data_IF_058619531044
#
_entry.id   IF_058619531044
#
_cell.length_a   1.000
_cell.length_b   1.000
_cell.length_c   1.000
_cell.angle_alpha   90.00
_cell.angle_beta   90.00
_cell.angle_gamma   90.00
#
_symmetry.space_group_name_H-M   'P 1'
#
loop_
_entity.id
_entity.type
_entity.pdbx_description
1 polymer ?
#
# COMPACT_ATOMS: atom_id res chain seq x y z
N UNK A 1 16.29 -30.63 -16.69
CA UNK A 1 16.41 -30.21 -17.62
C UNK A 1 17.79 -29.46 -18.02
N UNK A 2 17.90 -29.54 -19.10
CA UNK A 2 18.90 -28.72 -19.66
C UNK A 2 19.48 -27.36 -18.61
N UNK A 3 20.76 -27.35 -18.35
CA UNK A 3 21.56 -26.14 -17.28
C UNK A 3 21.51 -25.03 -18.27
N UNK A 4 21.00 -23.77 -17.68
CA UNK A 4 20.79 -22.42 -18.18
C UNK A 4 22.54 -21.84 -17.93
N UNK A 5 22.93 -21.44 -18.91
CA UNK A 5 24.21 -20.86 -18.21
C UNK A 5 24.68 -19.34 -18.94
N UNK A 6 23.63 -18.72 -19.58
CA UNK A 6 23.87 -17.33 -19.88
C UNK A 6 22.39 -16.30 -20.03
N UNK A 7 22.54 -15.12 -19.61
CA UNK A 7 21.02 -14.46 -20.06
C UNK A 7 20.26 -14.96 -21.28
N UNK A 8 20.90 -14.63 -22.45
CA UNK A 8 19.64 -15.15 -23.92
C UNK A 8 19.50 -16.70 -23.83
N UNK A 9 19.72 -17.98 -23.22
CA UNK A 9 19.35 -19.10 -23.30
C UNK A 9 18.18 -18.70 -21.95
N UNK A 10 18.54 -18.38 -21.07
CA UNK A 10 17.23 -17.80 -19.50
C UNK A 10 15.80 -17.13 -20.95
N UNK A 11 16.21 -15.85 -21.33
CA UNK A 11 15.24 -15.42 -22.15
C UNK A 11 14.36 -16.09 -23.36
N UNK A 12 15.68 -16.76 -24.05
CA UNK A 12 14.38 -18.23 -25.08
C UNK A 12 13.58 -18.81 -24.43
N UNK A 13 13.94 -19.80 -23.00
CA UNK A 13 13.02 -20.33 -21.96
C UNK A 13 11.68 -19.70 -21.94
N UNK A 14 11.75 -18.52 -21.12
CA UNK A 14 10.99 -17.87 -20.81
C UNK A 14 10.25 -17.23 -22.01
N UNK A 15 10.33 -16.68 -23.11
CA UNK A 15 9.85 -16.80 -24.31
C UNK A 15 9.09 -17.88 -24.76
N UNK A 16 9.58 -18.96 -25.04
CA UNK A 16 9.14 -20.53 -25.01
C UNK A 16 7.77 -20.59 -24.28
N UNK A 17 8.01 -20.52 -23.16
CA UNK A 17 6.94 -21.08 -21.75
C UNK A 17 6.04 -19.86 -21.34
N UNK A 18 6.14 -18.68 -22.14
CA UNK A 18 5.02 -17.53 -21.78
C UNK A 18 4.53 -16.91 -22.89
N UNK A 19 3.47 -17.62 -23.18
CA UNK A 19 2.93 -16.64 -24.83
C UNK A 19 2.68 -15.30 -25.06
N UNK A 20 3.09 -14.46 -24.04
CA UNK A 20 2.81 -13.09 -23.76
C UNK A 20 4.13 -12.81 -24.55
N UNK A 21 5.19 -13.54 -24.35
CA UNK A 21 6.54 -12.94 -25.43
C UNK A 21 7.04 -13.80 -26.62
N UNK A 22 6.28 -14.79 -26.82
CA UNK A 22 6.09 -15.40 -28.04
C UNK A 22 6.42 -14.70 -29.57
N UNK A 23 7.96 -14.59 -30.19
CA UNK A 23 7.91 -14.18 -31.16
C UNK A 23 9.06 -13.03 -30.71
N UNK A 24 8.88 -12.86 -29.39
CA UNK A 24 10.57 -11.95 -28.92
C UNK A 24 11.58 -12.62 -28.37
N UNK A 25 12.91 -11.51 -29.02
CA UNK A 25 14.00 -11.42 -28.90
C UNK A 25 14.92 -10.69 -28.10
N UNK A 26 15.65 -10.98 -27.11
CA UNK A 26 16.34 -10.73 -26.11
C UNK A 26 16.77 -9.17 -26.85
N UNK A 27 17.31 -9.39 -28.33
CA UNK A 27 18.11 -7.72 -28.70
C UNK A 27 16.87 -6.60 -28.88
N UNK A 28 15.94 -7.42 -29.01
CA UNK A 28 14.60 -6.81 -29.25
C UNK A 28 13.93 -5.18 -28.10
N UNK A 29 14.27 -6.47 -27.22
CA UNK A 29 13.89 -5.93 -25.70
C UNK A 29 14.82 -4.76 -24.99
N UNK A 30 16.39 -4.90 -25.58
CA UNK A 30 17.35 -4.74 -24.92
C UNK A 30 17.48 -3.49 -26.16
N UNK A 31 17.04 -3.17 -26.54
CA UNK A 31 16.80 -2.01 -27.35
C UNK A 31 16.43 -0.61 -27.05
N UNK A 32 15.09 -0.56 -27.94
CA UNK A 32 14.46 0.17 -26.92
C UNK A 32 12.74 -0.04 -26.31
N UNK A 33 12.89 -1.43 -25.94
CA UNK A 33 12.09 -1.51 -25.39
C UNK A 33 11.14 -2.37 -26.16
N UNK A 34 9.98 -3.22 -25.88
CA UNK A 34 9.22 -3.67 -27.05
C UNK A 34 7.70 -2.97 -26.23
N UNK A 35 6.61 -2.66 -26.83
CA UNK A 35 5.02 -2.36 -26.09
C UNK A 35 4.36 -4.05 -26.39
N UNK A 36 4.77 -4.93 -25.72
CA UNK A 36 3.79 -6.38 -26.07
C UNK A 36 2.57 -6.34 -26.94
N UNK A 37 1.87 -5.22 -25.92
CA UNK A 37 0.21 -5.17 -26.20
C UNK A 37 0.25 -4.57 -27.82
N UNK A 38 0.88 -3.58 -28.24
CA UNK A 38 0.85 -2.89 -29.53
C UNK A 38 1.30 -4.32 -30.36
N UNK A 39 2.08 -4.94 -30.38
CA UNK A 39 1.68 -6.28 -31.31
C UNK A 39 0.77 -7.38 -31.42
N UNK A 40 1.17 -8.02 -32.89
CA UNK A 40 -0.18 -8.66 -32.87
C UNK A 40 -0.35 -9.76 -32.37
N UNK A 41 -1.34 -9.99 -32.13
CA UNK A 41 -1.42 -11.17 -30.89
C UNK A 41 -1.40 -10.60 -30.14
N UNK A 42 -0.55 -9.87 -29.31
CA UNK A 42 0.23 -9.30 -28.23
C UNK A 42 -1.43 -8.96 -26.41
N UNK A 43 -2.41 -7.82 -27.65
CA UNK A 43 -3.15 -7.73 -26.43
C UNK A 43 -4.50 -9.39 -26.42
N UNK A 44 -4.51 -9.97 -27.15
CA UNK A 44 -5.30 -11.28 -27.17
C UNK A 44 -5.18 -12.29 -26.43
N UNK A 45 -3.21 -12.63 -26.28
CA UNK A 45 -2.97 -13.34 -25.53
C UNK A 45 -3.03 -13.17 -23.99
N UNK A 46 -3.84 -11.35 -23.75
CA UNK A 46 -4.36 -10.97 -22.42
C UNK A 46 -5.69 -11.81 -22.42
N UNK A 47 -5.24 -13.31 -20.97
CA UNK A 47 -6.66 -14.05 -21.02
C UNK A 47 -8.01 -12.84 -20.82
N UNK A 48 -8.94 -13.12 -20.91
CA UNK A 48 -9.90 -12.13 -20.81
C UNK A 48 -10.33 -12.25 -19.28
N UNK A 49 -10.42 -11.15 -18.35
CA UNK A 49 -10.84 -11.20 -17.03
C UNK A 49 -11.71 -12.59 -17.11
N UNK A 50 -12.12 -13.45 -15.98
CA UNK A 50 -13.32 -14.33 -15.95
C UNK A 50 -14.33 -13.55 -15.39
N UNK A 51 -15.65 -13.69 -15.82
CA UNK A 51 -16.80 -12.68 -15.52
C UNK A 51 -17.25 -12.69 -14.03
N UNK A 52 -16.51 -11.73 -13.21
CA UNK A 52 -16.73 -11.78 -11.81
C UNK A 52 -17.73 -12.05 -11.54
N UNK A 53 -18.64 -12.83 -10.60
CA UNK A 53 -19.89 -12.96 -9.98
C UNK A 53 -20.29 -12.01 -9.56
N UNK A 54 -21.42 -11.14 -10.01
CA UNK A 54 -22.25 -10.16 -9.90
C UNK A 54 -22.37 -9.95 -8.43
N UNK A 55 -21.50 -9.97 -7.68
CA UNK A 55 -21.29 -9.53 -6.33
C UNK A 55 -22.51 -8.40 -6.11
N UNK A 56 -23.78 -9.14 -5.45
CA UNK A 56 -25.12 -7.98 -5.16
C UNK A 56 -24.51 -7.43 -4.19
N UNK A 57 -24.77 -5.89 -4.17
CA UNK A 57 -24.51 -4.60 -3.31
C UNK A 57 -25.51 -4.85 -2.04
N UNK A 58 -24.57 -4.99 -0.89
CA UNK A 58 -25.32 -5.77 0.21
C UNK A 58 -26.30 -4.95 0.23
N UNK A 59 -27.71 -4.71 0.41
CA UNK A 59 -28.94 -4.05 0.88
C UNK A 59 -28.22 -3.30 2.18
N UNK A 60 -28.84 -2.00 2.21
CA UNK A 60 -28.10 -0.79 3.00
C UNK A 60 -29.17 -1.24 4.14
N UNK A 61 -28.44 -1.52 5.01
CA UNK A 61 -29.17 -2.26 6.60
C UNK A 61 -29.53 -1.21 6.98
N UNK A 62 -30.56 -1.35 8.56
CA UNK A 62 -31.12 -0.26 9.27
C UNK A 62 -30.25 0.74 10.34
N UNK A 63 -29.78 1.53 10.21
CA UNK A 63 -29.32 2.51 11.17
C UNK A 63 -29.73 1.87 12.44
N UNK A 64 -28.60 1.05 13.46
CA UNK A 64 -29.08 0.59 14.22
C UNK A 64 -28.21 1.70 15.04
N UNK A 65 -29.47 2.84 15.40
CA UNK A 65 -28.87 3.83 17.05
C UNK A 65 -27.81 4.88 16.42
N UNK A 66 -27.57 5.40 15.31
CA UNK A 66 -26.66 5.68 14.81
C UNK A 66 -25.08 5.18 14.83
N UNK A 67 -25.15 3.88 14.67
CA UNK A 67 -24.01 3.10 14.53
C UNK A 67 -23.95 3.06 13.14
N UNK A 68 -23.15 2.43 12.59
CA UNK A 68 -22.64 2.19 10.74
C UNK A 68 -22.16 0.83 10.55
N UNK A 69 -22.62 0.13 9.65
CA UNK A 69 -22.05 -1.09 9.43
C UNK A 69 -20.44 -1.57 8.76
N UNK A 70 -19.91 -2.40 10.02
CA UNK A 70 -18.39 -2.54 9.56
C UNK A 70 -17.92 -3.46 8.35
N UNK A 71 -17.52 -2.33 7.30
CA UNK A 71 -16.27 -2.79 6.08
C UNK A 71 -15.19 -2.84 6.37
N UNK A 72 -14.50 -3.92 6.82
CA UNK A 72 -13.12 -3.93 6.02
C UNK A 72 -12.54 -3.87 5.01
N UNK A 73 -11.35 -3.35 4.68
CA UNK A 73 -10.13 -3.21 3.59
C UNK A 73 -8.99 -3.33 3.97
N UNK A 74 -8.16 -4.27 2.61
CA UNK A 74 -6.43 -3.68 3.26
C UNK A 74 -6.05 -2.57 2.04
N UNK A 75 -5.13 -2.31 2.27
CA UNK A 75 -4.66 -1.29 2.09
C UNK A 75 -3.68 -1.81 1.24
N UNK A 76 -2.93 -1.45 0.01
CA UNK A 76 -1.88 -1.98 -0.87
C UNK A 76 -0.64 -1.45 -0.25
N UNK A 77 -0.91 -0.72 0.66
CA UNK A 77 0.28 -0.31 1.31
C UNK A 77 0.85 -0.89 2.60
N UNK A 78 -0.25 -2.18 3.35
CA UNK A 78 -0.42 -2.64 4.68
C UNK A 78 0.74 -3.94 4.41
N UNK A 79 1.60 -4.33 3.25
CA UNK A 79 2.03 -5.10 2.83
C UNK A 79 3.52 -5.56 4.49
N UNK A 80 3.94 -6.42 4.67
CA UNK A 80 5.42 -5.99 5.67
C UNK A 80 6.61 -6.28 4.94
N UNK A 81 6.78 -6.35 3.13
CA UNK A 81 7.85 -5.30 2.26
C UNK A 81 7.89 -3.97 2.69
N UNK A 82 6.48 -3.31 2.85
CA UNK A 82 6.40 -1.50 3.06
C UNK A 82 6.86 -1.39 4.35
N UNK A 83 6.46 -2.24 5.35
CA UNK A 83 6.86 -2.35 7.19
C UNK A 83 8.03 -1.86 7.25
N UNK A 84 9.00 -3.10 5.99
CA UNK A 84 11.23 -3.10 6.79
C UNK A 84 11.47 -1.71 5.89
N UNK A 85 10.91 -1.32 4.91
CA UNK A 85 11.48 -0.20 4.18
C UNK A 85 11.48 1.10 4.98
N UNK A 86 12.76 1.61 4.84
CA UNK A 86 12.76 3.28 5.53
C UNK A 86 12.13 3.89 4.75
N UNK A 87 12.80 3.76 2.90
CA UNK A 87 12.24 5.00 2.32
C UNK A 87 10.39 4.97 2.05
N UNK A 88 9.82 3.77 2.57
CA UNK A 88 8.23 3.71 2.16
C UNK A 88 7.10 4.19 3.69
N UNK A 89 8.67 4.74 4.90
CA UNK A 89 8.07 5.13 6.31
C UNK A 89 6.63 6.08 5.97
N UNK A 90 6.91 7.34 5.01
CA UNK A 90 5.95 8.35 4.92
C UNK A 90 4.40 7.61 3.89
N UNK A 91 4.72 6.40 3.64
CA UNK A 91 3.53 5.90 2.80
C UNK A 91 2.70 4.78 3.58
N UNK A 92 3.17 4.84 5.34
CA UNK A 92 2.09 4.38 6.02
C UNK A 92 1.41 4.67 6.44
N UNK A 93 0.15 4.68 6.41
CA UNK A 93 -0.93 5.02 6.67
C UNK A 93 -1.48 4.88 8.54
N UNK A 94 -1.80 5.99 9.27
CA UNK A 94 -2.48 5.74 10.47
C UNK A 94 -3.85 5.51 9.54
N UNK A 95 -4.65 4.40 10.56
CA UNK A 95 -5.63 3.88 9.98
C UNK A 95 -6.48 4.57 9.66
N UNK A 96 -7.11 4.33 8.24
CA UNK A 96 -8.41 5.31 7.97
C UNK A 96 -9.57 4.43 7.96
N UNK A 97 -10.64 5.03 8.55
CA UNK A 97 -12.32 5.12 8.02
C UNK A 97 -12.46 5.68 7.08
N UNK A 98 -13.45 4.94 6.00
CA UNK A 98 -14.12 5.41 4.64
C UNK A 98 -15.67 5.40 5.57
N UNK A 99 -16.09 6.88 4.83
CA UNK A 99 -17.47 6.92 5.02
C UNK A 99 -18.19 7.77 3.56
N UNK A 100 -19.42 8.20 3.72
CA UNK A 100 -20.34 8.43 2.62
C UNK A 100 -20.26 9.61 2.77
N UNK A 101 -20.20 11.11 2.37
CA UNK A 101 -20.53 12.42 2.60
C UNK A 101 -22.00 12.49 3.32
N UNK A 102 -23.16 11.79 3.35
CA UNK A 102 -24.34 11.58 4.14
C UNK A 102 -24.26 11.52 5.30
N UNK A 103 -23.26 10.56 6.06
CA UNK A 103 -22.80 9.74 7.10
C UNK A 103 -22.10 10.96 7.80
N UNK A 104 -20.79 11.28 7.16
CA UNK A 104 -20.02 12.67 7.55
C UNK A 104 -20.86 13.73 7.85
N UNK A 105 -21.68 14.23 7.43
CA UNK A 105 -22.72 15.44 7.36
C UNK A 105 -23.78 14.61 8.92
N UNK A 106 -24.10 13.63 8.61
CA UNK A 106 -24.82 13.68 9.93
C UNK A 106 -24.45 13.49 11.30
N UNK A 107 -22.72 13.15 11.57
CA UNK A 107 -21.75 12.93 11.84
C UNK A 107 -20.75 14.13 12.25
N UNK A 108 -21.18 14.78 12.17
CA UNK A 108 -20.39 16.35 11.56
C UNK A 108 -18.93 16.03 11.48
N UNK A 109 -18.61 15.35 10.74
CA UNK A 109 -17.20 14.88 10.50
C UNK A 109 -16.77 15.60 8.50
N UNK A 110 -15.43 16.01 9.29
CA UNK A 110 -14.95 16.06 7.53
C UNK A 110 -13.75 15.25 7.40
N UNK A 111 -13.69 15.50 6.08
CA UNK A 111 -12.21 14.64 5.52
C UNK A 111 -10.89 15.43 6.30
N UNK A 112 -10.13 14.27 6.71
CA UNK A 112 -8.99 14.80 7.55
C UNK A 112 -9.58 14.63 8.94
N UNK A 113 -10.31 14.71 9.29
CA UNK A 113 -11.03 14.54 10.45
C UNK A 113 -10.29 13.07 11.57
N UNK A 114 -9.40 13.56 12.87
CA UNK A 114 -9.41 12.49 13.83
C UNK A 114 -10.24 11.81 14.62
N UNK A 115 -10.64 10.32 14.61
CA UNK A 115 -11.46 10.02 15.39
C UNK A 115 -11.73 8.75 15.67
N UNK A 116 -12.19 8.63 16.75
CA UNK A 116 -12.05 7.11 17.59
C UNK A 116 -13.15 6.54 16.90
N UNK A 117 -12.84 5.17 16.44
CA UNK A 117 -13.88 3.91 16.11
C UNK A 117 -14.09 2.78 17.09
N UNK A 118 -14.73 2.54 17.26
CA UNK A 118 -14.98 1.71 18.58
C UNK A 118 -16.20 0.56 18.20
N UNK A 119 -15.84 -0.38 18.23
CA UNK A 119 -16.83 -2.13 18.09
C UNK A 119 -16.44 -3.17 19.66
N UNK A 120 -17.62 -3.64 19.88
CA UNK A 120 -17.08 -4.73 20.48
C UNK A 120 -16.16 -4.33 22.30
N UNK A 121 -16.50 -3.02 22.92
CA UNK A 121 -15.19 -2.36 24.04
C UNK A 121 -13.76 -1.94 23.02
N UNK A 122 -13.38 -2.50 22.44
CA UNK A 122 -12.20 -2.11 21.59
C UNK A 122 -12.62 -0.71 20.82
N UNK A 123 -11.37 -0.04 20.68
CA UNK A 123 -11.61 1.44 20.09
C UNK A 123 -9.90 1.52 18.91
N UNK A 124 -10.34 2.48 18.02
CA UNK A 124 -8.75 2.27 17.37
C UNK A 124 -9.11 4.16 16.66
N UNK A 125 -7.79 4.80 16.80
CA UNK A 125 -7.77 6.21 16.06
C UNK A 125 -7.50 5.96 14.59
N UNK A 126 -8.04 7.13 14.11
CA UNK A 126 -8.89 6.32 12.25
C UNK A 126 -8.63 8.14 11.80
N UNK A 127 -8.04 8.07 10.73
CA UNK A 127 -8.67 9.65 9.72
C UNK A 127 -10.25 9.50 8.85
N UNK A 128 -10.53 10.26 8.82
CA UNK A 128 -11.69 9.94 8.08
C UNK A 128 -11.49 10.45 6.74
N UNK A 129 -11.77 9.50 5.87
CA UNK A 129 -11.88 9.87 4.38
C UNK A 129 -12.93 9.85 3.52
N UNK A 130 -13.79 10.42 2.64
CA UNK A 130 -14.84 10.62 2.37
C UNK A 130 -14.94 10.33 0.73
N UNK A 131 -15.80 9.14 0.57
CA UNK A 131 -16.24 8.53 -0.80
C UNK A 131 -17.38 8.32 -1.04
N UNK A 132 -17.76 8.95 -1.96
CA UNK A 132 -19.22 8.77 -2.75
C UNK A 132 -19.88 7.84 -3.06
N UNK A 133 -18.70 6.58 -3.75
CA UNK A 133 -18.40 5.26 -3.37
C UNK A 133 -19.20 4.43 -2.27
N UNK A 134 -19.20 4.87 -0.99
CA UNK A 134 -19.17 3.99 0.19
C UNK A 134 -21.11 4.28 0.27
N UNK A 135 -21.88 3.05 0.51
CA UNK A 135 -23.05 3.08 0.70
C UNK A 135 -23.39 3.76 2.07
N UNK A 136 -24.65 4.41 2.07
CA UNK A 136 -24.91 4.86 3.58
C UNK A 136 -25.00 3.97 4.43
N UNK A 137 -25.19 4.41 6.05
CA UNK A 137 -25.17 3.76 6.91
C UNK A 137 -23.63 2.77 7.20
N UNK A 138 -22.84 2.76 6.28
CA UNK A 138 -21.31 2.06 6.46
C UNK A 138 -20.11 2.42 6.44
N UNK A 139 -19.35 1.96 7.55
CA UNK A 139 -18.05 2.05 7.54
C UNK A 139 -16.87 1.31 6.86
N UNK A 140 -16.13 1.41 6.39
CA UNK A 140 -14.85 0.84 6.03
C UNK A 140 -13.46 1.51 6.55
N UNK A 141 -13.31 0.01 7.49
CA UNK A 141 -12.28 0.60 8.14
C UNK A 141 -11.30 -0.11 7.44
N UNK A 142 -9.73 0.38 7.47
CA UNK A 142 -8.52 -0.40 7.28
C UNK A 142 -8.06 -1.00 8.09
N UNK A 143 -7.80 -2.78 7.52
CA UNK A 143 -7.02 -3.42 8.44
C UNK A 143 -8.57 -3.78 9.57
N UNK A 144 -8.11 -5.10 10.26
CA UNK A 144 -9.24 -5.91 10.95
C UNK A 144 -8.82 -4.85 12.55
N UNK A 145 -8.98 -3.78 12.46
CA UNK A 145 -8.28 -3.06 14.12
C UNK A 145 -9.71 -3.33 14.77
N UNK A 146 -10.79 -3.27 14.71
CA UNK A 146 -11.82 -3.68 15.71
C UNK A 146 -12.75 -4.63 15.16
N UNK A 147 -13.76 -5.49 15.64
CA UNK A 147 -14.63 -6.78 15.67
C UNK A 147 -15.54 -6.45 15.82
N UNK A 148 -16.92 -7.23 14.97
CA UNK A 148 -18.15 -6.90 14.98
C UNK A 148 -19.07 -6.20 13.94
N UNK A 149 -20.09 -6.52 14.00
CA UNK A 149 -21.00 -6.23 12.78
C UNK A 149 -20.97 -4.72 12.36
N UNK A 150 -21.05 -3.62 13.61
CA UNK A 150 -21.64 -2.38 14.14
C UNK A 150 -20.37 -1.42 14.27
N UNK A 151 -20.15 -0.31 13.77
CA UNK A 151 -18.82 0.67 14.96
C UNK A 151 -19.64 2.03 15.19
N UNK A 152 -19.29 2.73 16.22
CA UNK A 152 -19.13 3.85 16.58
C UNK A 152 -18.07 4.53 16.61
N UNK A 153 -18.65 5.93 15.52
CA UNK A 153 -17.95 6.40 14.51
C UNK A 153 -17.64 8.62 15.48
N UNK A 154 -16.74 8.41 16.26
CA UNK A 154 -17.00 9.92 16.85
C UNK A 154 -15.34 10.37 16.66
N UNK A 155 -15.74 11.66 16.93
CA UNK A 155 -14.44 12.97 16.77
C UNK A 155 -13.41 12.57 18.08
N UNK A 156 -11.80 12.67 17.67
CA UNK A 156 -11.18 12.32 18.67
C UNK A 156 -11.25 13.64 19.64
N UNK A 157 -11.94 13.99 20.82
CA UNK A 157 -11.65 15.08 21.60
C UNK A 157 -10.39 14.90 21.76
N UNK A 158 -9.48 15.99 21.64
CA UNK A 158 -8.06 16.23 21.62
C UNK A 158 -8.02 16.12 23.12
N UNK A 159 -7.16 14.42 23.46
CA UNK A 159 -6.62 14.55 24.84
C UNK A 159 -5.92 15.90 25.69
N UNK A 160 -6.09 16.67 26.73
CA UNK A 160 -5.31 17.13 27.28
C UNK A 160 -4.30 16.20 27.34
N UNK A 161 -2.73 16.92 26.76
CA UNK A 161 -2.02 16.97 26.65
C UNK A 161 -1.36 16.29 28.51
N UNK A 162 -1.71 15.04 28.47
CA UNK A 162 -0.94 14.18 29.86
C UNK A 162 0.74 15.11 29.83
N UNK A 163 0.48 15.68 30.77
CA UNK A 163 2.42 16.23 31.18
C UNK A 163 2.81 14.67 31.63
N UNK A 164 3.33 14.03 30.03
CA UNK A 164 4.35 13.28 30.68
C UNK A 164 5.47 13.31 30.86
N UNK A 165 6.16 13.70 32.22
CA UNK A 165 6.92 14.15 33.17
C UNK A 165 8.30 13.86 31.87
N UNK A 166 9.25 14.94 32.26
CA UNK A 166 10.21 15.08 31.34
C UNK A 166 11.27 14.30 30.97
N UNK A 167 11.24 13.32 29.81
CA UNK A 167 12.30 12.23 30.06
C UNK A 167 13.46 12.10 30.46
N UNK A 168 13.72 11.63 31.20
CA UNK A 168 15.00 11.77 32.06
C UNK A 168 15.87 11.25 30.75
N UNK A 169 16.77 12.02 29.96
CA UNK A 169 17.98 12.19 29.31
C UNK A 169 18.71 10.50 29.45
N UNK A 170 18.82 9.82 29.04
CA UNK A 170 19.46 8.40 29.39
C UNK A 170 21.17 9.25 28.75
N UNK A 171 21.77 8.87 29.45
CA UNK A 171 23.60 9.17 29.65
C UNK A 171 23.65 8.59 28.16
N UNK A 172 24.24 8.92 27.13
CA UNK A 172 25.14 9.08 25.87
C UNK A 172 26.00 7.25 25.81
N UNK A 173 25.48 6.47 25.07
CA UNK A 173 26.87 5.79 25.15
C UNK A 173 27.96 5.68 24.52
N UNK A 174 29.32 5.70 24.96
CA UNK A 174 30.64 6.11 24.51
C UNK A 174 30.69 5.88 23.35
N UNK A 175 31.51 7.03 22.47
CA UNK A 175 32.06 6.96 21.15
C UNK A 175 32.60 5.74 20.85
N UNK A 176 31.89 4.48 20.11
CA UNK A 176 32.75 3.09 19.71
C UNK A 176 33.69 3.94 18.30
N UNK A 177 35.21 3.77 18.10
CA UNK A 177 35.64 4.59 17.20
C UNK A 177 35.52 4.00 15.71
N UNK A 178 34.29 4.50 15.42
CA UNK A 178 34.43 4.10 13.66
C UNK A 178 35.89 3.87 12.64
N UNK A 179 35.64 2.73 12.11
CA UNK A 179 36.13 2.36 11.06
C UNK A 179 35.82 3.11 9.70
N UNK A 180 36.65 4.25 9.41
CA UNK A 180 36.56 4.86 8.05
C UNK A 180 36.08 4.47 6.72
N UNK A 181 35.37 3.56 6.18
CA UNK A 181 35.71 3.07 4.86
C UNK A 181 35.16 4.34 3.91
N UNK A 182 36.48 4.89 3.45
CA UNK A 182 36.36 5.67 2.47
C UNK A 182 35.88 4.99 1.31
N UNK A 183 34.71 5.47 1.12
CA UNK A 183 34.00 5.08 -0.18
C UNK A 183 33.87 6.14 -1.01
N UNK A 184 34.90 6.63 -1.61
CA UNK A 184 35.41 7.58 -2.94
C UNK A 184 34.93 6.87 -3.94
N UNK A 185 33.69 7.60 -4.26
CA UNK A 185 33.33 7.14 -5.71
C UNK A 185 33.73 7.80 -6.53
N UNK A 186 34.19 6.91 -8.04
CA UNK A 186 35.29 7.24 -8.64
C UNK A 186 34.93 9.06 -9.51
N UNK A 187 35.46 9.35 -10.11
CA UNK A 187 35.61 11.14 -10.64
C UNK A 187 35.78 10.99 -12.00
N UNK A 188 34.84 11.54 -12.36
CA UNK A 188 35.05 11.57 -15.05
C UNK A 188 36.36 11.42 -14.82
N UNK A 189 37.30 12.37 -14.01
CA UNK A 189 38.97 12.22 -14.22
C UNK A 189 39.40 11.12 -14.08
N UNK A 190 39.10 9.85 -13.21
CA UNK A 190 39.59 8.54 -13.31
C UNK A 190 39.18 7.30 -14.02
N UNK A 191 38.41 7.99 -15.08
CA UNK A 191 37.81 7.55 -16.42
C UNK A 191 38.47 7.17 -17.60
N UNK A 192 39.19 8.29 -17.63
CA UNK A 192 40.16 9.21 -18.77
C UNK A 192 41.46 8.55 -18.80
N UNK A 193 42.10 7.75 -17.96
CA UNK A 193 43.49 7.05 -17.66
C UNK A 193 43.36 5.27 -17.94
N UNK A 194 42.40 4.94 -18.07
CA UNK A 194 42.07 3.78 -18.22
C UNK A 194 42.00 3.63 -19.46
N UNK A 195 42.57 4.03 -20.53
CA UNK A 195 42.01 3.21 -21.88
C UNK A 195 43.63 3.39 -22.88
N UNK A 196 44.21 2.45 -22.92
CA UNK A 196 45.35 2.33 -23.79
C UNK A 196 44.60 2.19 -25.51
#
# INVERSE_FOLDING_TARGET
GPRILAGPMASQRLYAGVPFYAGITLDEIGGRGVRWWEREGGAAAWPAPAAAPATSTPAAGPEANGRLRLGTFRSIWSGPEVRVSPALKFVHPRARVELSPDDARRLELFDGDKVVVGAGGATVEATVALRAAIPAGSAFLEGNLVEGPLVDVRKATAAQPVAVGAPEVPAAPAEEPGTRMDEQFPTPRDVREESP
#
